data_IF_746044742694
#
_entry.id   IF_746044742694
#
_cell.length_a   1.000
_cell.length_b   1.000
_cell.length_c   1.000
_cell.angle_alpha   90.00
_cell.angle_beta   90.00
_cell.angle_gamma   90.00
#
_symmetry.space_group_name_H-M   'P 1'
#
loop_
_entity.id
_entity.type
_entity.pdbx_description
1 polymer ?
#
# COMPACT_ATOMS: atom_id res chain seq x y z
N UNK A 1 0.38 13.12 2.90
CA UNK A 1 0.84 12.25 3.91
C UNK A 1 1.53 11.45 3.95
N UNK A 2 2.15 10.74 2.80
CA UNK A 2 3.45 10.23 2.86
C UNK A 2 4.67 10.52 2.19
N UNK A 3 5.46 11.91 2.67
CA UNK A 3 6.44 12.93 2.29
C UNK A 3 7.82 12.46 2.76
N UNK A 4 7.80 11.23 3.74
CA UNK A 4 9.52 10.60 4.03
C UNK A 4 8.88 9.42 4.79
N UNK A 5 10.01 8.28 4.79
CA UNK A 5 10.10 6.84 5.15
C UNK A 5 10.05 7.30 6.94
N UNK A 6 10.30 7.95 7.55
CA UNK A 6 9.91 7.92 8.91
C UNK A 6 8.34 8.10 9.01
N UNK A 7 7.67 9.24 8.67
CA UNK A 7 6.37 9.73 8.48
C UNK A 7 5.22 7.92 7.83
N UNK A 8 6.10 7.48 6.80
CA UNK A 8 5.39 6.01 6.44
C UNK A 8 5.72 5.58 7.59
N UNK A 9 6.09 5.02 8.00
CA UNK A 9 6.71 4.02 8.94
C UNK A 9 5.50 4.12 10.32
N UNK A 10 5.49 5.41 10.96
CA UNK A 10 4.66 5.51 11.76
C UNK A 10 3.19 5.75 11.46
N UNK A 11 2.69 6.12 10.43
CA UNK A 11 1.53 6.20 10.11
C UNK A 11 1.01 4.69 9.83
N UNK A 12 1.86 3.69 9.39
CA UNK A 12 1.29 2.61 9.47
C UNK A 12 1.37 1.52 10.48
N UNK A 13 2.37 1.96 11.59
CA UNK A 13 2.66 1.67 12.79
C UNK A 13 1.00 1.76 13.84
N UNK A 14 0.88 3.03 13.09
CA UNK A 14 -0.38 3.66 14.05
C UNK A 14 -1.82 3.05 13.59
N UNK A 15 -1.48 1.92 12.31
CA UNK A 15 -3.03 1.77 12.08
C UNK A 15 -3.11 0.32 12.45
N UNK A 16 -3.83 0.08 13.63
CA UNK A 16 -4.46 -0.78 14.33
C UNK A 16 -5.37 -1.79 14.20
N UNK A 17 -5.52 -2.85 13.56
CA UNK A 17 -6.27 -3.81 13.48
C UNK A 17 -7.37 -5.00 14.48
N UNK A 18 -5.92 -5.57 14.83
CA UNK A 18 -6.29 -6.26 16.16
C UNK A 18 -7.31 -5.75 17.27
N UNK A 19 -7.75 -6.35 17.59
CA UNK A 19 -8.96 -6.24 18.52
C UNK A 19 -9.78 -5.24 18.07
N UNK A 20 -10.35 -5.12 17.01
CA UNK A 20 -10.54 -3.27 16.89
C UNK A 20 -11.50 -3.76 15.41
N UNK A 21 -11.68 -5.07 14.96
CA UNK A 21 -12.23 -5.41 13.81
C UNK A 21 -13.68 -5.70 14.15
N UNK A 22 -15.01 -4.78 13.77
CA UNK A 22 -16.62 -5.02 13.88
C UNK A 22 -16.76 -5.92 12.96
N UNK A 23 -17.74 -6.37 13.38
CA UNK A 23 -19.01 -6.94 12.01
C UNK A 23 -19.52 -6.01 11.73
N UNK A 24 -20.17 -5.92 10.30
CA UNK A 24 -20.76 -4.99 9.73
C UNK A 24 -22.46 -4.37 10.65
N UNK A 25 -22.69 -5.73 10.94
CA UNK A 25 -23.72 -5.79 11.59
C UNK A 25 -24.24 -5.17 13.43
N UNK A 26 -22.79 -5.15 13.88
CA UNK A 26 -22.57 -4.61 15.12
C UNK A 26 -21.92 -2.92 14.58
N UNK A 27 -20.75 -2.77 13.58
CA UNK A 27 -20.42 -1.70 13.33
C UNK A 27 -21.55 -0.35 12.81
N UNK A 28 -22.82 -0.98 12.10
CA UNK A 28 -23.60 0.46 11.14
C UNK A 28 -24.49 0.94 12.42
N UNK A 29 -24.93 -0.19 13.14
CA UNK A 29 -25.57 0.45 14.48
C UNK A 29 -25.34 1.63 15.65
N UNK A 30 -23.86 1.14 15.57
CA UNK A 30 -22.86 2.09 16.15
C UNK A 30 -23.15 3.78 16.12
N UNK A 31 -22.37 3.46 14.57
CA UNK A 31 -22.37 4.55 13.71
C UNK A 31 -23.49 5.40 13.62
N UNK A 32 -24.64 4.93 13.37
CA UNK A 32 -25.95 5.60 13.51
C UNK A 32 -26.25 6.49 14.78
N UNK A 33 -26.35 5.74 16.04
CA UNK A 33 -26.30 6.23 17.39
C UNK A 33 -24.89 7.06 17.64
N UNK A 34 -23.72 7.06 17.26
CA UNK A 34 -22.77 7.65 17.38
C UNK A 34 -22.84 9.11 16.48
N UNK A 35 -23.44 9.36 15.19
CA UNK A 35 -24.16 10.31 14.52
C UNK A 35 -25.04 10.93 15.77
N UNK A 36 -26.31 10.32 16.21
CA UNK A 36 -26.82 11.10 17.05
C UNK A 36 -26.54 11.45 18.17
N UNK A 37 -25.72 11.16 18.65
CA UNK A 37 -24.99 11.42 20.18
C UNK A 37 -24.29 12.78 19.39
N UNK A 38 -23.68 12.85 18.51
CA UNK A 38 -23.04 14.15 17.62
C UNK A 38 -24.05 15.20 17.70
N UNK A 39 -25.11 14.89 17.60
CA UNK A 39 -26.26 15.80 17.54
C UNK A 39 -26.84 16.00 16.18
N UNK A 40 -26.50 14.96 15.48
CA UNK A 40 -27.20 14.69 14.18
C UNK A 40 -28.64 14.54 14.43
N UNK A 41 -29.57 15.01 13.50
CA UNK A 41 -30.75 15.32 13.41
C UNK A 41 -31.80 13.51 13.07
N UNK A 42 -32.19 13.20 13.49
CA UNK A 42 -33.15 11.53 13.34
C UNK A 42 -33.53 11.78 12.08
N UNK A 43 -33.94 11.31 10.99
CA UNK A 43 -34.41 11.01 9.47
C UNK A 43 -34.03 12.50 8.78
N UNK A 44 -32.95 12.89 9.40
CA UNK A 44 -32.24 13.88 8.34
C UNK A 44 -30.71 13.35 8.21
N UNK A 45 -30.44 12.84 8.24
CA UNK A 45 -29.13 12.29 8.28
C UNK A 45 -29.07 11.58 6.77
N UNK A 46 -28.46 12.24 5.80
CA UNK A 46 -28.46 11.57 4.16
C UNK A 46 -26.55 10.95 4.77
N UNK A 47 -26.61 9.58 4.67
CA UNK A 47 -25.87 8.77 4.43
C UNK A 47 -25.28 9.24 2.96
N UNK A 48 -23.33 9.06 2.64
CA UNK A 48 -22.87 8.48 2.02
C UNK A 48 -21.67 8.18 1.93
N UNK A 49 -21.51 6.75 0.97
CA UNK A 49 -20.55 5.86 0.70
C UNK A 49 -19.32 6.25 -0.33
N UNK A 50 -18.14 5.97 0.11
CA UNK A 50 -17.34 6.18 -0.94
C UNK A 50 -16.42 4.19 -0.45
N UNK A 51 -17.00 3.50 -1.26
CA UNK A 51 -16.66 1.82 -1.29
C UNK A 51 -16.04 1.37 -2.55
N UNK A 52 -15.08 0.51 -2.58
CA UNK A 52 -14.81 0.19 -3.99
C UNK A 52 -16.58 -0.95 -4.83
N UNK A 53 -16.59 -0.91 -6.25
CA UNK A 53 -17.79 -1.66 -6.95
C UNK A 53 -17.80 -3.01 -6.44
N UNK A 54 -17.13 -3.67 -6.12
CA UNK A 54 -16.51 -4.91 -5.68
C UNK A 54 -18.28 -5.56 -4.99
N UNK A 55 -18.41 -6.56 -5.35
CA UNK A 55 -19.91 -7.11 -4.82
C UNK A 55 -20.11 -7.23 -3.14
N UNK A 56 -18.81 -7.88 -3.24
CA UNK A 56 -18.46 -7.76 -1.69
C UNK A 56 -18.81 -6.64 -0.19
N UNK A 57 -18.78 -5.36 -1.11
CA UNK A 57 -19.09 -4.50 -0.59
C UNK A 57 -20.69 -3.85 -0.19
N UNK A 58 -21.59 -4.95 -1.12
CA UNK A 58 -23.28 -5.14 -0.49
C UNK A 58 -23.76 -4.84 0.51
N UNK A 59 -22.86 -5.61 1.13
CA UNK A 59 -23.62 -5.81 2.80
C UNK A 59 -23.67 -4.65 3.39
N UNK A 60 -22.84 -3.53 4.13
CA UNK A 60 -22.59 -2.56 4.41
C UNK A 60 -23.17 -1.59 3.84
N UNK A 61 -23.66 -1.54 2.35
CA UNK A 61 -24.38 -0.89 1.36
C UNK A 61 -25.87 -0.68 2.25
N UNK A 62 -26.49 -2.41 1.90
CA UNK A 62 -27.91 -2.90 2.54
C UNK A 62 -28.08 -2.33 4.27
N UNK A 63 -27.00 -2.71 5.47
CA UNK A 63 -27.19 -2.38 6.13
C UNK A 63 -27.01 -0.74 6.69
N UNK A 64 -26.50 0.16 5.87
CA UNK A 64 -26.62 1.37 5.88
C UNK A 64 -28.18 2.26 5.48
N UNK A 65 -28.23 1.39 4.67
CA UNK A 65 -29.98 1.77 3.79
C UNK A 65 -31.09 1.54 4.84
N UNK A 66 -30.46 0.41 6.05
CA UNK A 66 -31.45 -0.23 6.87
C UNK A 66 -31.62 0.52 7.66
N UNK A 67 -30.04 1.17 8.75
CA UNK A 67 -30.30 1.77 9.72
C UNK A 67 -30.67 3.78 8.95
N UNK A 68 -30.14 4.10 7.93
CA UNK A 68 -30.26 5.54 7.97
C UNK A 68 -31.76 5.68 7.33
N UNK A 69 -32.44 4.54 6.90
CA UNK A 69 -33.76 4.84 6.14
C UNK A 69 -33.85 5.03 4.76
N UNK A 70 -32.46 5.42 4.21
CA UNK A 70 -32.53 5.61 2.49
C UNK A 70 -30.64 5.21 2.47
N UNK A 71 -31.00 4.78 0.64
CA UNK A 71 -29.71 4.79 0.22
C UNK A 71 -28.82 5.48 0.40
N UNK A 72 -27.38 5.38 0.72
CA UNK A 72 -26.14 5.84 0.66
C UNK A 72 -25.88 6.48 -0.79
N UNK A 73 -25.87 8.22 -0.65
CA UNK A 73 -25.39 9.03 -1.70
C UNK A 73 -23.65 8.40 -2.32
N UNK A 74 -23.68 7.69 -3.08
CA UNK A 74 -22.14 7.23 -3.84
C UNK A 74 -21.61 8.67 -4.16
N UNK A 75 -20.31 8.41 -3.64
CA UNK A 75 -19.11 8.95 -3.52
C UNK A 75 -18.16 8.17 -4.48
N UNK A 76 -17.74 6.77 -4.18
CA UNK A 76 -17.08 5.62 -4.68
C UNK A 76 -16.48 5.60 -5.81
N UNK A 77 -15.68 5.49 -6.14
CA UNK A 77 -14.61 4.61 -7.16
C UNK A 77 -13.78 3.56 -6.79
N UNK A 78 -13.87 2.40 -7.68
CA UNK A 78 -12.94 1.39 -7.70
C UNK A 78 -11.86 1.40 -6.30
N UNK A 79 -11.47 0.60 -5.79
CA UNK A 79 -10.47 0.68 -5.01
C UNK A 79 -10.83 1.44 -3.64
N UNK A 80 -11.93 2.22 -3.89
CA UNK A 80 -12.14 3.15 -2.77
C UNK A 80 -11.86 4.49 -2.65
N UNK A 81 -11.73 5.08 -3.89
CA UNK A 81 -11.23 6.38 -3.89
C UNK A 81 -12.95 6.92 -4.20
N UNK A 82 -12.58 8.83 -3.49
CA UNK A 82 -13.75 9.17 -3.38
C UNK A 82 -13.61 10.20 -4.68
N UNK A 83 -14.67 10.52 -4.79
CA UNK A 83 -15.12 11.23 -6.20
C UNK A 83 -15.29 12.59 -5.41
N UNK A 84 -14.46 13.27 -5.38
CA UNK A 84 -14.13 14.58 -4.15
C UNK A 84 -15.60 16.00 -5.10
N UNK A 85 -15.24 15.47 -6.83
CA UNK A 85 -15.66 16.27 -6.92
C UNK A 85 -17.59 16.50 -7.04
N UNK A 86 -18.26 15.32 -6.45
CA UNK A 86 -19.35 15.12 -5.67
C UNK A 86 -19.69 15.61 -4.29
N UNK A 87 -18.99 16.21 -3.48
CA UNK A 87 -19.32 17.15 -2.71
C UNK A 87 -20.52 17.85 -2.49
N UNK A 88 -20.30 19.46 -3.70
CA UNK A 88 -21.30 19.73 -3.76
C UNK A 88 -22.96 19.28 -3.93
N UNK A 89 -22.46 18.27 -5.13
CA UNK A 89 -24.38 17.48 -5.38
C UNK A 89 -24.74 17.12 -3.87
N UNK A 90 -23.34 16.81 -3.37
CA UNK A 90 -24.21 16.04 -1.98
C UNK A 90 -24.89 16.42 -1.09
N UNK A 91 -24.14 18.44 -1.21
CA UNK A 91 -24.29 19.00 -0.13
C UNK A 91 -25.66 19.39 0.44
N UNK A 92 -26.68 19.64 -0.74
CA UNK A 92 -28.16 19.71 -0.59
C UNK A 92 -29.00 18.81 -0.26
N UNK A 93 -28.49 17.24 -0.04
CA UNK A 93 -29.17 15.88 0.10
C UNK A 93 -29.66 15.98 1.49
N UNK A 94 -29.09 16.46 2.70
CA UNK A 94 -30.03 16.08 3.91
C UNK A 94 -29.14 17.10 4.66
N UNK A 95 -29.91 17.26 6.02
CA UNK A 95 -29.40 18.53 6.98
C UNK A 95 -28.22 18.06 7.74
N UNK A 96 -28.19 17.24 7.80
CA UNK A 96 -26.72 16.47 8.81
C UNK A 96 -26.35 15.23 7.56
N UNK A 97 -24.87 15.47 7.46
CA UNK A 97 -24.34 14.75 6.26
C UNK A 97 -23.17 13.81 6.80
N UNK A 98 -23.08 12.51 6.26
CA UNK A 98 -22.28 11.71 6.92
C UNK A 98 -21.48 10.91 5.78
N UNK A 99 -20.10 10.89 5.59
CA UNK A 99 -19.52 10.11 4.68
C UNK A 99 -18.98 9.19 5.24
N UNK A 100 -18.76 8.20 4.72
CA UNK A 100 -18.44 6.72 4.91
C UNK A 100 -17.21 6.34 4.30
N UNK A 101 -15.78 6.24 4.02
CA UNK A 101 -14.92 5.95 3.15
C UNK A 101 -14.13 4.82 3.95
N UNK A 102 -14.10 3.69 2.84
CA UNK A 102 -13.40 3.12 2.98
C UNK A 102 -12.39 2.21 1.72
N UNK A 103 -11.31 1.75 1.61
CA UNK A 103 -10.91 0.21 1.10
C UNK A 103 -10.92 -0.80 1.71
N UNK A 104 -10.72 -2.20 0.83
CA UNK A 104 -11.89 -3.27 1.21
C UNK A 104 -10.70 -4.19 0.85
N UNK A 105 -10.72 -5.45 1.58
CA UNK A 105 -9.76 -6.65 1.76
C UNK A 105 -10.06 -7.71 1.66
N UNK A 106 -9.93 -9.07 1.00
CA UNK A 106 -10.61 -10.35 1.60
C UNK A 106 -9.84 -10.56 2.86
N UNK A 107 -10.12 -11.84 3.30
CA UNK A 107 -9.74 -12.28 4.33
C UNK A 107 -10.40 -14.03 4.06
N UNK A 108 -8.99 -15.04 4.17
CA UNK A 108 -9.66 -16.02 3.94
C UNK A 108 -9.84 -16.79 5.93
N UNK A 109 -10.50 -16.99 6.54
CA UNK A 109 -11.09 -17.12 7.91
C UNK A 109 -10.03 -18.64 8.15
N UNK A 110 -10.16 -19.38 7.02
CA UNK A 110 -9.38 -20.76 7.76
C UNK A 110 -7.74 -20.70 7.69
N UNK A 111 -6.92 -20.32 6.50
CA UNK A 111 -5.73 -20.00 6.21
C UNK A 111 -5.14 -18.53 7.21
N UNK A 112 -5.91 -17.93 7.41
CA UNK A 112 -6.09 -16.36 7.92
C UNK A 112 -5.12 -15.76 6.84
N UNK A 113 -5.57 -15.75 5.54
CA UNK A 113 -4.64 -14.89 4.54
C UNK A 113 -5.41 -13.78 4.00
N UNK A 114 -4.96 -12.68 4.04
CA UNK A 114 -5.71 -11.67 3.86
C UNK A 114 -5.48 -10.96 1.90
N UNK A 115 -6.16 -10.64 1.96
CA UNK A 115 -6.28 -10.64 -0.01
C UNK A 115 -6.62 -11.28 -0.54
N UNK A 116 -7.81 -12.54 -0.51
CA UNK A 116 -8.37 -13.39 -0.97
C UNK A 116 -10.01 -13.07 -0.81
N UNK A 117 -11.19 -13.35 -1.43
CA UNK A 117 -12.66 -13.59 -1.25
C UNK A 117 -13.16 -15.05 -1.75
N UNK A 118 -13.46 -15.48 -1.71
CA UNK A 118 -14.43 -16.87 -1.66
C UNK A 118 -15.33 -16.18 -2.89
N UNK A 119 -15.51 -16.05 -4.19
CA UNK A 119 -16.47 -15.98 -4.86
C UNK A 119 -17.83 -17.03 -5.46
N UNK A 120 -18.88 -16.94 -4.27
CA UNK A 120 -19.38 -18.08 -4.35
C UNK A 120 -20.11 -18.40 -5.83
N UNK A 121 -20.15 -17.21 -6.76
CA UNK A 121 -21.26 -17.54 -7.84
C UNK A 121 -20.57 -17.74 -9.24
N UNK A 122 -19.05 -18.48 -8.93
CA UNK A 122 -17.88 -18.92 -9.91
C UNK A 122 -18.66 -20.40 -9.88
N UNK A 123 -18.44 -20.99 -10.77
CA UNK A 123 -18.19 -22.40 -11.40
C UNK A 123 -17.99 -23.62 -9.93
N UNK A 124 -16.59 -23.27 -9.57
CA UNK A 124 -16.05 -23.93 -8.29
C UNK A 124 -16.17 -23.06 -6.93
N UNK A 125 -16.76 -21.88 -6.68
CA UNK A 125 -16.71 -20.74 -5.84
C UNK A 125 -15.38 -20.71 -5.50
N UNK A 126 -14.67 -20.19 -6.48
CA UNK A 126 -13.14 -20.22 -6.29
C UNK A 126 -12.61 -18.88 -5.75
N UNK A 127 -11.41 -18.89 -4.65
CA UNK A 127 -11.12 -17.39 -4.12
C UNK A 127 -10.04 -17.12 -5.35
N UNK A 128 -10.52 -15.49 -4.97
CA UNK A 128 -9.82 -15.08 -6.09
C UNK A 128 -9.15 -13.51 -5.31
N UNK A 129 -8.71 -12.54 -5.70
CA UNK A 129 -7.83 -11.55 -5.27
C UNK A 129 -9.28 -10.14 -4.73
N UNK A 130 -9.09 -9.62 -3.81
CA UNK A 130 -9.72 -9.02 -3.19
C UNK A 130 -9.12 -7.70 -2.31
N UNK A 131 -9.35 -6.35 -2.38
CA UNK A 131 -9.70 -6.05 -3.64
C UNK A 131 -8.96 -6.36 -4.82
N UNK A 132 -9.87 -6.43 -6.23
CA UNK A 132 -9.35 -6.56 -7.43
C UNK A 132 -8.05 -5.91 -8.12
N UNK A 133 -8.88 -4.24 -8.10
CA UNK A 133 -7.56 -3.28 -8.51
C UNK A 133 -6.77 -2.82 -7.82
N UNK A 134 -6.89 -3.29 -6.44
CA UNK A 134 -5.55 -2.87 -5.33
C UNK A 134 -4.51 -3.80 -5.74
N UNK A 135 -4.72 -5.08 -5.91
CA UNK A 135 -4.42 -6.40 -6.27
C UNK A 135 -3.54 -6.44 -7.85
N UNK A 136 -4.17 -6.06 -8.40
CA UNK A 136 -3.17 -5.36 -10.01
C UNK A 136 -2.37 -4.73 -10.24
N UNK A 137 -2.82 -3.40 -9.52
CA UNK A 137 -1.45 -2.35 -9.60
C UNK A 137 -0.65 -3.03 -8.48
N UNK A 138 -0.45 -3.90 -7.74
CA UNK A 138 0.52 -4.27 -6.83
C UNK A 138 1.22 -5.16 -7.40
N UNK A 139 1.11 -5.94 -8.74
CA UNK A 139 1.31 -7.35 -9.29
C UNK A 139 2.94 -6.78 -9.85
N UNK A 140 2.73 -5.44 -10.42
CA UNK A 140 3.89 -4.82 -11.45
C UNK A 140 5.37 -4.60 -10.41
N UNK A 141 4.51 -3.64 -8.96
CA UNK A 141 5.72 -3.36 -8.20
C UNK A 141 6.21 -5.12 -7.22
N UNK A 142 5.14 -6.10 -7.34
CA UNK A 142 5.54 -6.94 -6.25
C UNK A 142 6.96 -7.81 -7.45
N UNK A 143 6.60 -7.59 -8.71
CA UNK A 143 7.48 -8.11 -9.64
C UNK A 143 8.84 -7.70 -10.05
N UNK A 144 9.08 -6.24 -9.38
CA UNK A 144 9.92 -5.29 -9.26
C UNK A 144 10.82 -5.53 -8.08
N UNK A 145 10.14 -5.78 -7.01
CA UNK A 145 10.56 -6.08 -5.91
C UNK A 145 11.30 -7.38 -5.97
N UNK A 146 10.34 -8.78 -6.01
CA UNK A 146 11.02 -10.09 -6.50
C UNK A 146 12.08 -10.41 -6.91
N UNK A 147 12.31 -9.82 -8.02
CA UNK A 147 13.76 -9.54 -9.18
C UNK A 147 14.73 -8.57 -8.39
N UNK A 148 14.75 -7.39 -7.18
CA UNK A 148 15.66 -7.05 -6.75
C UNK A 148 15.94 -7.81 -5.53
N UNK A 149 14.50 -8.61 -5.16
CA UNK A 149 15.33 -9.30 -4.05
C UNK A 149 16.37 -10.35 -4.49
N UNK A 150 16.47 -11.12 -5.81
CA UNK A 150 17.00 -12.21 -6.37
C UNK A 150 18.44 -11.68 -6.80
N UNK A 151 17.99 -10.49 -7.21
CA UNK A 151 19.54 -10.31 -8.14
C UNK A 151 20.14 -8.50 -7.19
N UNK A 152 19.97 -8.44 -6.01
CA UNK A 152 20.82 -7.87 -4.82
C UNK A 152 21.33 -9.28 -4.27
N UNK A 153 22.68 -9.41 -4.30
CA UNK A 153 23.11 -10.79 -3.61
C UNK A 153 24.34 -10.28 -2.55
N UNK A 154 24.40 -10.96 -1.69
CA UNK A 154 25.61 -10.85 -0.65
C UNK A 154 26.60 -12.03 -0.78
N UNK A 155 27.86 -11.31 -1.22
CA UNK A 155 28.84 -12.40 -1.18
C UNK A 155 29.96 -11.84 -0.24
N UNK A 156 31.36 -12.70 -0.32
CA UNK A 156 32.83 -12.07 0.25
C UNK A 156 33.63 -11.91 -1.13
N UNK A 157 34.36 -10.75 -1.19
CA UNK A 157 35.93 -10.49 -2.07
C UNK A 157 36.66 -11.21 -0.98
N UNK A 158 37.99 -11.40 -1.29
CA UNK A 158 39.32 -11.23 -0.75
C UNK A 158 38.80 -11.55 0.99
N UNK A 159 37.87 -12.18 1.78
CA UNK A 159 37.38 -12.12 3.35
C UNK A 159 36.69 -10.61 2.91
N UNK A 160 36.51 -9.64 2.21
CA UNK A 160 35.48 -8.26 3.12
C UNK A 160 34.25 -8.66 2.34
N UNK A 161 33.40 -8.43 3.15
CA UNK A 161 32.12 -8.46 2.77
C UNK A 161 31.36 -7.27 1.55
N UNK A 162 30.72 -8.23 0.34
CA UNK A 162 30.54 -7.45 -0.77
C UNK A 162 29.34 -7.65 -1.15
N UNK A 163 28.16 -6.60 -1.67
CA UNK A 163 27.07 -6.47 -2.53
C UNK A 163 27.42 -6.79 -4.03
N UNK A 164 26.60 -7.72 -4.55
CA UNK A 164 26.58 -8.05 -5.94
C UNK A 164 25.56 -6.94 -6.90
N UNK A 165 25.22 -6.08 -7.52
CA UNK A 165 24.17 -5.57 -7.57
C UNK A 165 24.08 -5.49 -9.22
N UNK A 166 22.76 -6.04 -9.60
CA UNK A 166 23.01 -6.02 -11.33
C UNK A 166 22.66 -4.85 -11.94
N UNK A 167 23.58 -4.66 -13.33
CA UNK A 167 23.31 -3.59 -13.81
C UNK A 167 22.07 -3.12 -14.23
N UNK A 168 20.92 -3.59 -14.15
CA UNK A 168 19.48 -2.71 -14.29
C UNK A 168 19.14 -2.34 -13.30
N UNK A 169 19.72 -2.95 -11.84
CA UNK A 169 19.22 -2.23 -10.52
C UNK A 169 20.20 -0.92 -10.41
N UNK A 170 21.07 -0.68 -11.00
CA UNK A 170 22.19 0.32 -11.13
C UNK A 170 21.81 1.30 -12.06
N UNK A 171 21.35 1.00 -13.30
CA UNK A 171 20.57 2.13 -14.50
C UNK A 171 19.97 3.09 -13.88
N UNK A 172 20.59 4.05 -13.43
CA UNK A 172 19.77 5.69 -13.01
C UNK A 172 19.13 6.37 -13.85
N UNK A 173 19.47 6.05 -15.60
CA UNK A 173 18.49 6.66 -16.60
C UNK A 173 16.60 6.08 -16.82
N UNK A 174 16.63 4.49 -16.33
CA UNK A 174 15.36 4.02 -16.25
C UNK A 174 14.37 5.70 -15.79
N UNK A 175 13.54 5.51 -16.09
CA UNK A 175 12.26 6.60 -15.91
C UNK A 175 10.93 5.26 -14.95
N UNK A 176 11.23 4.55 -14.81
CA UNK A 176 10.26 3.32 -14.28
C UNK A 176 10.82 2.44 -13.95
N UNK A 177 10.31 1.66 -12.30
CA UNK A 177 11.14 0.42 -11.73
C UNK A 177 11.39 0.79 -10.67
N UNK A 178 11.47 -0.36 -9.93
CA UNK A 178 12.48 -0.32 -8.72
C UNK A 178 13.65 0.41 -8.48
N UNK A 179 14.23 1.45 -7.73
CA UNK A 179 15.95 1.61 -7.50
C UNK A 179 16.42 1.52 -6.18
N UNK A 180 17.37 1.37 -5.98
CA UNK A 180 18.33 1.11 -5.03
C UNK A 180 18.20 2.02 -4.03
N UNK A 181 18.81 2.72 -2.65
CA UNK A 181 19.30 3.47 -2.15
C UNK A 181 20.35 2.75 -1.34
N UNK A 182 21.76 3.18 -2.77
CA UNK A 182 22.68 2.73 -2.72
C UNK A 182 23.37 3.40 -1.63
N UNK A 183 23.53 4.09 -1.32
CA UNK A 183 23.61 5.16 0.44
C UNK A 183 24.01 4.11 1.81
N UNK A 184 22.45 3.24 1.95
CA UNK A 184 22.28 2.27 2.71
C UNK A 184 23.18 0.71 2.96
N UNK A 185 23.22 0.70 1.31
CA UNK A 185 23.81 -1.14 1.01
C UNK A 185 25.23 -0.95 0.65
N UNK A 186 26.18 -0.04 -0.01
CA UNK A 186 27.37 -0.08 -0.56
C UNK A 186 27.92 1.11 0.15
N UNK A 187 29.61 1.01 0.14
CA UNK A 187 30.26 2.08 0.65
C UNK A 187 30.36 2.82 -0.12
N UNK A 188 30.95 4.29 0.28
CA UNK A 188 31.04 5.33 -0.73
C UNK A 188 32.29 5.95 -0.14
N UNK A 189 33.18 6.85 -1.28
CA UNK A 189 34.26 7.37 -1.05
C UNK A 189 34.19 8.82 -0.04
N UNK A 190 35.12 9.21 -0.50
CA UNK A 190 34.81 11.14 -0.07
C UNK A 190 34.51 11.43 -0.43
N UNK A 191 34.04 11.61 -1.99
CA UNK A 191 33.30 12.36 -2.99
C UNK A 191 31.79 12.22 -2.73
N UNK A 192 31.32 10.76 -1.79
CA UNK A 192 30.18 10.51 -2.00
C UNK A 192 29.61 9.43 -3.03
N UNK A 193 30.10 8.84 -3.94
CA UNK A 193 30.17 8.40 -4.85
C UNK A 193 30.74 6.87 -4.38
N UNK A 194 30.15 5.78 -4.74
CA UNK A 194 30.00 4.08 -4.66
C UNK A 194 31.37 4.23 -5.52
N UNK A 195 32.07 3.25 -5.58
CA UNK A 195 33.17 2.63 -6.22
C UNK A 195 33.21 0.86 -6.16
N UNK A 196 33.79 0.28 -7.37
CA UNK A 196 33.55 -1.08 -7.54
C UNK A 196 34.84 -1.75 -6.95
N UNK A 197 34.94 -3.12 -6.78
CA UNK A 197 35.92 -3.54 -6.40
C UNK A 197 36.32 -4.52 -7.56
N UNK A 198 34.92 -5.00 -8.95
CA UNK A 198 35.06 -5.53 -9.63
C UNK A 198 33.92 -5.25 -10.36
N UNK A 199 33.78 -5.69 -11.64
CA UNK A 199 32.93 -6.22 -12.89
C UNK A 199 32.83 -7.13 -13.13
N UNK A 200 31.28 -7.87 -13.27
CA UNK A 200 30.86 -8.83 -13.83
C UNK A 200 30.66 -8.32 -14.94
N UNK A 201 30.05 -9.57 -16.09
CA UNK A 201 29.22 -9.09 -17.27
C UNK A 201 27.51 -8.41 -17.22
N UNK A 202 26.82 -9.08 -16.21
CA UNK A 202 25.68 -8.44 -15.84
C UNK A 202 25.49 -7.81 -14.39
N UNK A 203 26.65 -7.85 -13.47
CA UNK A 203 26.97 -6.95 -12.22
C UNK A 203 27.98 -6.48 -11.37
N UNK A 204 27.49 -5.24 -10.91
CA UNK A 204 28.74 -4.93 -10.45
C UNK A 204 29.12 -5.33 -8.67
N UNK A 205 30.29 -5.58 -8.43
CA UNK A 205 30.36 -5.69 -6.88
C UNK A 205 31.30 -4.55 -6.19
N UNK A 206 30.22 -4.62 -5.49
CA UNK A 206 30.32 -3.12 -4.52
C UNK A 206 30.63 -3.92 -2.83
N UNK A 207 31.45 -2.87 -2.37
CA UNK A 207 32.32 -3.07 -0.77
C UNK A 207 30.62 -2.71 -0.09
N UNK A 208 30.29 -3.67 0.88
CA UNK A 208 28.73 -3.34 2.18
C UNK A 208 29.13 -2.46 2.55
N UNK A 209 28.20 -1.32 2.68
CA UNK A 209 28.09 -0.41 3.88
C UNK A 209 28.54 -1.53 5.75
N UNK A 210 29.08 -0.62 6.10
CA UNK A 210 29.04 -0.77 7.74
C UNK A 210 27.86 -0.63 8.17
N UNK A 211 26.97 0.09 7.69
CA UNK A 211 25.16 -0.37 8.62
C UNK A 211 24.24 -1.19 7.88
N UNK A 212 24.69 -2.07 6.94
CA UNK A 212 24.13 -3.16 5.80
C UNK A 212 24.72 -4.19 6.88
N UNK A 213 26.54 -4.39 7.19
CA UNK A 213 26.70 -5.09 7.27
C UNK A 213 26.26 -5.60 9.01
N UNK A 214 26.12 -4.55 9.78
CA UNK A 214 25.66 -4.15 11.28
C UNK A 214 24.17 -4.93 11.47
N UNK A 215 23.58 -4.14 10.33
CA UNK A 215 22.22 -4.64 10.41
C UNK A 215 21.95 -6.26 10.17
N UNK A 216 22.89 -6.84 9.15
CA UNK A 216 22.45 -8.35 8.38
C UNK A 216 23.40 -9.21 9.65
N UNK A 217 24.22 -8.67 10.01
CA UNK A 217 25.34 -9.45 10.70
C UNK A 217 26.22 -10.07 9.92
N UNK A 218 27.61 -10.31 10.07
CA UNK A 218 28.71 -10.51 9.44
C UNK A 218 28.41 -11.58 8.39
N UNK A 219 27.80 -12.55 9.45
CA UNK A 219 28.00 -14.53 9.33
C UNK A 219 26.44 -14.63 8.08
N UNK A 220 26.07 -13.22 7.69
CA UNK A 220 25.09 -13.29 6.35
C UNK A 220 25.60 -13.52 5.29
N UNK A 221 27.03 -13.04 4.99
CA UNK A 221 27.87 -13.18 4.03
C UNK A 221 28.18 -14.56 3.97
N UNK A 222 28.45 -15.21 2.67
CA UNK A 222 28.59 -16.57 2.42
C UNK A 222 29.97 -16.51 2.76
N UNK A 223 31.11 -17.51 2.60
CA UNK A 223 32.65 -17.62 2.51
C UNK A 223 32.67 -17.71 0.92
N UNK A 224 31.75 -18.88 0.25
CA UNK A 224 31.66 -19.21 -0.99
C UNK A 224 30.34 -18.91 -1.73
N UNK A 225 30.84 -18.63 -3.10
CA UNK A 225 29.60 -18.18 -3.93
C UNK A 225 28.68 -16.64 -3.22
N UNK A 226 27.77 -16.62 -3.57
CA UNK A 226 26.81 -15.54 -3.37
C UNK A 226 24.78 -16.13 -2.66
N UNK A 227 24.60 -15.24 -2.05
CA UNK A 227 23.45 -15.82 -1.62
C UNK A 227 22.67 -14.41 -1.81
N UNK A 228 20.81 -14.63 -2.00
CA UNK A 228 20.11 -13.56 -2.55
C UNK A 228 20.26 -12.92 -1.15
N UNK A 229 19.79 -11.20 -1.22
CA UNK A 229 19.71 -10.47 0.25
C UNK A 229 18.28 -11.30 0.50
N UNK A 230 17.19 -11.44 -0.78
CA UNK A 230 16.03 -11.96 -0.43
C UNK A 230 14.88 -11.39 0.54
N UNK A 231 14.53 -11.61 1.34
CA UNK A 231 13.59 -10.59 2.20
C UNK A 231 14.64 -9.62 3.39
N UNK A 232 15.83 -9.79 3.46
CA UNK A 232 16.47 -8.90 4.20
C UNK A 232 16.69 -7.68 3.57
N UNK A 233 16.17 -6.97 1.90
CA UNK A 233 15.66 -5.77 1.67
C UNK A 233 14.98 -5.29 1.92
N UNK A 234 15.45 -4.16 2.99
CA UNK A 234 14.08 -3.13 3.41
C UNK A 234 13.49 -2.56 3.23
N UNK A 235 12.23 -1.77 3.36
CA UNK A 235 11.68 -1.29 2.39
C UNK A 235 12.64 0.44 2.40
N UNK A 236 12.96 0.69 3.66
CA UNK A 236 14.16 1.77 3.38
C UNK A 236 15.72 1.72 2.54
N UNK A 237 15.73 0.75 1.59
CA UNK A 237 16.91 0.26 1.02
C UNK A 237 16.30 0.42 -0.55
N UNK A 238 15.51 0.65 -0.53
CA UNK A 238 14.73 1.03 -1.73
C UNK A 238 13.73 1.82 -2.16
N UNK A 239 13.64 2.28 -3.57
CA UNK A 239 12.46 3.39 -3.88
C UNK A 239 11.53 2.71 -4.93
N UNK A 240 10.62 3.18 -5.36
CA UNK A 240 10.07 3.33 -6.95
C UNK A 240 9.75 4.01 -7.71
N UNK A 241 9.67 4.80 -8.92
CA UNK A 241 9.30 5.85 -10.35
C UNK A 241 8.50 4.76 -10.47
N UNK A 242 7.74 5.79 -11.23
CA UNK A 242 6.61 5.24 -12.21
C UNK A 242 6.14 5.99 -12.89
N UNK A 243 5.71 5.89 -14.27
CA UNK A 243 5.16 7.01 -15.57
C UNK A 243 3.63 6.35 -15.25
N UNK A 244 3.18 7.79 -15.09
CA UNK A 244 0.95 7.91 -14.94
C UNK A 244 1.38 8.47 -15.99
N UNK A 245 0.49 7.84 -16.60
CA UNK A 245 -0.07 8.25 -18.18
C UNK A 245 -1.34 8.21 -18.49
N UNK A 246 -2.18 8.11 -17.43
CA UNK A 246 -4.05 8.15 -17.78
C UNK A 246 -4.16 10.03 -17.60
N UNK A 247 -5.07 9.96 -18.58
CA UNK A 247 -5.58 11.48 -18.54
C UNK A 247 -6.74 11.85 -17.72
N UNK A 248 -7.61 10.74 -16.93
CA UNK A 248 -8.50 10.54 -15.94
C UNK A 248 -7.72 10.46 -14.47
N UNK A 249 -7.82 11.89 -13.61
CA UNK A 249 -6.59 11.40 -12.74
C UNK A 249 -7.40 10.87 -11.44
N UNK A 250 -8.33 10.13 -11.63
CA UNK A 250 -9.06 9.39 -10.74
C UNK A 250 -8.62 7.79 -11.29
N UNK A 251 -7.94 7.63 -12.46
CA UNK A 251 -7.51 6.35 -12.61
C UNK A 251 -6.13 5.90 -11.58
N UNK A 252 -4.72 7.40 -11.59
CA UNK A 252 -3.80 6.63 -11.52
C UNK A 252 -3.83 7.21 -10.03
N UNK A 253 -4.92 8.14 -9.14
CA UNK A 253 -5.60 8.55 -8.14
C UNK A 253 -4.90 6.95 -6.88
N UNK A 254 -5.33 6.11 -7.02
CA UNK A 254 -4.95 4.86 -5.91
C UNK A 254 -3.54 4.44 -6.12
N UNK A 255 -3.17 4.64 -7.66
CA UNK A 255 -1.88 4.22 -7.34
C UNK A 255 -0.47 5.05 -6.86
N UNK A 256 -1.00 6.56 -7.24
CA UNK A 256 -0.63 7.81 -6.52
C UNK A 256 -0.32 7.96 -4.57
N UNK A 257 -1.87 7.47 -4.38
CA UNK A 257 -1.97 7.24 -3.00
C UNK A 257 -0.82 6.37 -2.30
N UNK A 258 -0.29 4.99 -3.09
CA UNK A 258 0.31 4.01 -2.43
C UNK A 258 1.64 4.45 -3.47
N UNK A 259 2.29 4.91 -4.16
CA UNK A 259 3.63 4.82 -4.25
C UNK A 259 4.49 5.19 -3.82
N UNK A 260 4.62 6.33 -2.81
CA UNK A 260 5.81 6.63 -1.79
C UNK A 260 5.55 5.57 -0.67
N UNK A 261 4.76 4.84 0.08
CA UNK A 261 4.65 3.73 0.63
C UNK A 261 4.53 2.30 0.00
N UNK A 262 4.76 2.60 -1.36
CA UNK A 262 5.03 1.15 -1.97
C UNK A 262 6.40 0.27 -1.73
N UNK A 263 7.08 0.68 -0.91
CA UNK A 263 8.15 -0.06 -0.41
C UNK A 263 7.68 -1.30 0.59
N UNK A 264 7.12 -0.46 1.83
CA UNK A 264 6.49 -0.99 2.74
C UNK A 264 5.62 -2.15 2.65
N UNK A 265 4.97 -1.42 1.64
CA UNK A 265 3.38 -2.28 0.86
C UNK A 265 4.04 -3.62 0.58
N UNK A 266 5.05 -3.68 -0.80
CA UNK A 266 5.51 -4.97 -1.25
C UNK A 266 6.11 -6.07 -0.02
N UNK A 267 7.18 -5.12 0.89
CA UNK A 267 7.86 -6.08 2.10
C UNK A 267 7.09 -6.48 3.06
N UNK A 268 5.68 -6.22 3.05
CA UNK A 268 4.90 -6.25 3.90
C UNK A 268 4.44 -7.84 4.12
N UNK A 269 4.00 -8.43 5.58
CA UNK A 269 3.54 -9.91 5.67
C UNK A 269 2.12 -9.95 4.78
N UNK A 270 1.46 -8.62 4.71
CA UNK A 270 0.13 -9.06 4.35
C UNK A 270 0.12 -7.87 3.17
N UNK A 271 1.00 -7.33 2.10
CA UNK A 271 0.60 -6.28 1.35
C UNK A 271 -0.84 -6.08 0.70
N UNK A 272 -1.44 -6.87 0.54
CA UNK A 272 -2.70 -6.28 0.22
C UNK A 272 -3.31 -5.77 1.37
N UNK A 273 -3.31 -6.02 2.32
CA UNK A 273 -4.03 -5.28 3.81
C UNK A 273 -3.44 -4.27 3.60
N UNK A 274 -2.07 -3.99 3.75
CA UNK A 274 -1.04 -2.87 4.00
C UNK A 274 -1.72 -1.74 3.05
N UNK A 275 -2.18 -2.34 1.83
CA UNK A 275 -2.16 -1.30 0.67
C UNK A 275 -3.41 -0.68 0.98
N UNK A 276 -4.06 -1.43 1.32
CA UNK A 276 -5.77 -1.21 2.17
C UNK A 276 -5.95 -0.27 3.08
N UNK A 277 -5.21 -0.52 3.74
CA UNK A 277 -4.59 1.01 4.78
C UNK A 277 -4.04 2.58 4.77
N UNK A 278 -2.69 2.18 3.87
CA UNK A 278 -2.27 2.27 2.86
C UNK A 278 -3.64 4.48 2.29
N UNK A 279 -4.31 3.42 1.37
CA UNK A 279 -5.17 3.87 0.67
C UNK A 279 -6.29 4.55 1.36
N UNK A 280 -6.57 4.27 2.62
CA UNK A 280 -7.83 4.10 3.48
C UNK A 280 -7.37 5.68 3.62
N UNK A 281 -6.30 5.35 4.67
CA UNK A 281 -5.43 6.76 5.28
C UNK A 281 -5.02 8.17 4.05
N UNK A 282 -4.56 7.50 3.11
CA UNK A 282 -4.60 8.48 1.89
C UNK A 282 -5.55 9.39 1.66
N UNK A 283 -6.68 8.67 1.23
CA UNK A 283 -8.00 8.93 0.78
C UNK A 283 -9.05 10.09 2.31
N UNK A 284 -8.79 9.88 3.49
CA UNK A 284 -9.18 10.34 4.19
C UNK A 284 -8.60 11.51 4.52
N UNK A 285 -7.18 11.49 3.79
CA UNK A 285 -6.32 12.91 3.86
C UNK A 285 -6.54 14.05 2.83
N UNK A 286 -7.18 13.21 2.21
CA UNK A 286 -7.43 13.62 0.28
C UNK A 286 -8.81 14.60 0.56
N UNK A 287 -10.18 13.42 1.36
CA UNK A 287 -11.50 13.64 1.30
C UNK A 287 -11.64 14.99 2.39
N UNK A 288 -10.67 14.91 3.52
CA UNK A 288 -10.84 15.78 4.66
C UNK A 288 -10.16 17.24 4.18
N UNK A 289 -8.92 17.43 3.39
CA UNK A 289 -8.44 18.67 2.66
C UNK A 289 -10.03 19.28 1.97
N UNK A 290 -9.96 18.52 1.15
CA UNK A 290 -11.30 19.06 -0.04
C UNK A 290 -12.54 19.39 0.39
N UNK A 291 -12.98 18.72 1.80
CA UNK A 291 -13.97 19.45 2.77
C UNK A 291 -13.21 20.49 3.30
N UNK A 292 -12.71 21.35 4.02
CA UNK A 292 -11.67 21.79 4.40
C UNK A 292 -11.33 23.16 3.76
N UNK A 293 -11.09 23.05 2.58
CA UNK A 293 -10.46 24.26 1.63
C UNK A 293 -11.13 24.57 0.72
N UNK A 294 -12.47 24.02 -0.02
CA UNK A 294 -13.72 24.76 -0.42
C UNK A 294 -14.10 25.57 0.30
#
# INVERSE_FOLDING_TARGET
MFSNPSGITRALQSFRIENQALCYSNFIPKLYNWCLKLGFTRDSIMPSRAFCSDESQGVPIILLAKHFGVFPFNHGRVGGIVSVDRHGPHADHGKDLMLLQSSHVGHDPVTGEFGVYRRIHTENADNSCSCGKIGNILEWYRTEYRYARENVRLTRFDGQPVVLVDNLLLNTERKQGLFLNLERLVQHDATGKFYTLNTLSTAYALPASDALIERLGEMSWPEHGSIEIGGRLAPEDFYFKHIFANHDPFQDQLERNMLAPMPWIVSAKHPLLTAACVNTQAEFDRTYRSLAHN
#
